data_IF_803020647980
#
_entry.id   IF_803020647980
#
_cell.length_a   1.000
_cell.length_b   1.000
_cell.length_c   1.000
_cell.angle_alpha   90.00
_cell.angle_beta   90.00
_cell.angle_gamma   90.00
#
_symmetry.space_group_name_H-M   'P 1'
#
loop_
_entity.id
_entity.type
_entity.pdbx_description
1 polymer ?
#
# COMPACT_ATOMS: atom_id res chain seq x y z
N UNK A 1 5.87 -23.45 -31.47
CA UNK A 1 6.83 -22.79 -30.96
C UNK A 1 6.24 -21.86 -30.42
N UNK A 2 5.67 -22.23 -29.03
CA UNK A 2 5.10 -21.79 -27.67
C UNK A 2 5.67 -21.22 -27.00
N UNK A 3 5.20 -19.75 -27.20
CA UNK A 3 5.81 -18.77 -26.91
C UNK A 3 5.47 -18.41 -25.20
N UNK A 4 5.45 -19.32 -24.48
CA UNK A 4 5.14 -18.95 -23.22
C UNK A 4 6.52 -18.25 -22.14
N UNK A 5 5.78 -17.33 -22.66
CA UNK A 5 6.86 -16.21 -21.42
C UNK A 5 6.51 -16.43 -20.39
N UNK A 6 6.98 -17.13 -19.60
CA UNK A 6 7.05 -17.08 -18.24
C UNK A 6 6.84 -15.61 -17.84
N UNK A 7 5.56 -15.41 -17.57
CA UNK A 7 5.46 -14.25 -16.74
C UNK A 7 6.23 -14.50 -15.60
N UNK A 8 7.73 -13.89 -15.12
CA UNK A 8 8.24 -14.54 -14.07
C UNK A 8 7.34 -13.32 -12.72
N UNK A 9 7.26 -13.97 -12.02
CA UNK A 9 5.93 -13.14 -11.54
C UNK A 9 6.60 -12.39 -10.64
N UNK A 10 6.40 -10.78 -11.39
CA UNK A 10 7.62 -9.41 -10.55
C UNK A 10 6.46 -9.39 -9.10
N UNK A 11 8.20 -8.98 -8.17
CA UNK A 11 7.62 -8.47 -6.63
C UNK A 11 6.64 -7.67 -6.84
N UNK A 12 6.15 -7.68 -5.75
CA UNK A 12 4.48 -6.34 -6.00
C UNK A 12 4.93 -5.66 -4.28
N UNK A 13 4.77 -4.73 -4.34
CA UNK A 13 4.55 -4.05 -3.11
C UNK A 13 3.03 -3.88 -2.85
N UNK A 14 2.73 -4.58 -1.56
CA UNK A 14 1.35 -4.50 -0.58
C UNK A 14 1.25 -3.66 0.75
N UNK A 15 -0.10 -3.32 1.23
CA UNK A 15 -0.04 -2.51 2.24
C UNK A 15 -0.38 -3.54 3.75
N UNK A 16 0.20 -3.47 4.62
CA UNK A 16 0.18 -3.76 5.62
C UNK A 16 -1.00 -3.14 6.33
N UNK A 17 -2.32 -3.97 5.73
CA UNK A 17 -3.15 -3.50 6.17
C UNK A 17 -3.81 -2.95 7.61
N UNK A 18 -3.36 -3.58 8.35
CA UNK A 18 -3.98 -4.22 10.36
C UNK A 18 -2.06 -3.19 10.20
N UNK A 19 -1.28 -2.86 10.06
CA UNK A 19 -0.51 -1.91 10.50
C UNK A 19 -0.66 -0.73 10.72
N UNK A 20 -1.10 -0.67 9.09
CA UNK A 20 -1.55 1.26 8.52
C UNK A 20 -2.90 1.30 9.08
N UNK A 21 -3.82 0.16 9.55
CA UNK A 21 -5.14 0.97 10.45
C UNK A 21 -4.82 1.47 11.98
N UNK A 22 -3.67 0.53 12.20
CA UNK A 22 -3.33 1.01 13.97
C UNK A 22 -2.54 2.22 13.57
N UNK A 23 -1.80 3.00 13.07
CA UNK A 23 -0.34 4.04 12.70
C UNK A 23 -1.71 5.04 12.31
N UNK A 24 -2.66 5.41 11.64
CA UNK A 24 -3.64 5.95 11.02
C UNK A 24 -4.68 6.08 12.62
N UNK A 25 -5.38 5.18 13.03
CA UNK A 25 -5.81 5.43 14.05
C UNK A 25 -4.55 6.15 15.41
N UNK A 26 -3.40 6.00 15.47
CA UNK A 26 -2.92 6.70 16.63
C UNK A 26 -2.22 7.95 15.88
N UNK A 27 -2.51 8.28 14.80
CA UNK A 27 -2.89 10.30 14.43
C UNK A 27 -3.78 10.80 14.09
N UNK A 28 -4.77 9.93 14.60
CA UNK A 28 -6.43 10.41 15.14
C UNK A 28 -7.07 10.31 13.59
N UNK A 29 -7.15 9.28 12.55
CA UNK A 29 -7.42 9.25 11.42
C UNK A 29 -8.35 8.23 11.30
N UNK A 30 -9.41 8.11 11.82
CA UNK A 30 -10.41 6.89 11.69
C UNK A 30 -11.35 6.59 10.41
N UNK A 31 -11.06 7.49 9.91
CA UNK A 31 -11.29 7.40 7.97
C UNK A 31 -11.09 7.43 6.94
N UNK A 32 -11.19 6.14 6.02
CA UNK A 32 -10.62 6.39 4.70
C UNK A 32 -10.42 7.69 4.11
N UNK A 33 -11.81 8.46 4.29
CA UNK A 33 -12.09 9.98 3.93
C UNK A 33 -11.08 11.06 4.30
N UNK A 34 -10.66 10.63 5.66
CA UNK A 34 -9.69 11.35 6.13
C UNK A 34 -8.19 11.10 5.84
N UNK A 35 -7.87 10.07 5.79
CA UNK A 35 -6.56 9.49 5.08
C UNK A 35 -6.28 9.89 3.65
N UNK A 36 -7.43 9.84 2.96
CA UNK A 36 -7.25 10.35 1.71
C UNK A 36 -7.09 11.96 1.29
N UNK A 37 -7.70 12.35 2.20
CA UNK A 37 -7.17 14.67 2.52
C UNK A 37 -6.01 14.09 3.11
N UNK A 38 -5.28 13.52 4.17
CA UNK A 38 -4.01 13.64 4.45
C UNK A 38 -2.99 13.42 3.28
N UNK A 39 -3.36 12.37 2.82
CA UNK A 39 -2.43 12.04 1.32
C UNK A 39 -2.41 12.51 0.25
N UNK A 40 -3.58 13.27 0.31
CA UNK A 40 -3.95 13.96 -1.40
C UNK A 40 -4.37 13.01 -2.60
N UNK A 41 -5.03 12.08 -1.71
CA UNK A 41 -5.41 11.25 -2.73
C UNK A 41 -7.20 10.52 -2.87
N UNK A 42 -7.67 9.96 -3.54
CA UNK A 42 -9.19 9.80 -3.68
C UNK A 42 -9.22 8.42 -2.42
N UNK A 43 -10.32 8.63 -2.21
CA UNK A 43 -11.12 8.28 -0.92
C UNK A 43 -11.15 5.91 -1.43
N UNK A 44 -11.44 6.23 -2.90
CA UNK A 44 -11.46 4.72 -3.20
C UNK A 44 -10.04 4.44 -3.58
N UNK A 45 -8.69 4.93 -3.95
CA UNK A 45 -7.51 4.64 -4.21
C UNK A 45 -7.12 3.86 -2.46
N UNK A 46 -7.64 4.81 -1.32
CA UNK A 46 -7.47 4.15 -0.20
C UNK A 46 -7.65 3.03 0.24
N UNK A 47 -8.98 2.82 -0.07
CA UNK A 47 -9.94 1.87 -0.16
C UNK A 47 -8.89 0.14 -1.20
N UNK A 48 -8.78 0.78 -2.76
CA UNK A 48 -8.48 -0.36 -3.33
C UNK A 48 -6.98 -0.96 -3.28
N UNK A 49 -6.66 0.10 -2.34
CA UNK A 49 -5.11 -0.32 -1.74
C UNK A 49 -5.06 -1.24 -0.67
N UNK A 50 -5.72 -0.75 -0.18
CA UNK A 50 -6.28 -2.16 1.89
C UNK A 50 -6.92 -2.75 1.26
N UNK A 51 -7.71 -3.08 0.42
CA UNK A 51 -8.56 -4.83 -0.37
C UNK A 51 -7.31 -5.46 -1.19
N UNK A 52 -6.16 -5.08 -1.56
CA UNK A 52 -4.96 -5.40 -2.78
C UNK A 52 -5.40 -5.22 -3.95
N UNK A 53 -6.74 -4.60 -4.21
CA UNK A 53 -6.88 -4.69 -5.66
C UNK A 53 -5.91 -3.98 -6.64
N UNK A 54 -5.32 -2.95 -6.07
CA UNK A 54 -4.15 -2.03 -6.62
C UNK A 54 -2.68 -2.16 -5.57
N UNK A 55 -1.84 -2.06 -6.63
CA UNK A 55 -0.13 -1.91 -5.70
C UNK A 55 -0.20 -0.12 -5.31
N UNK A 56 0.66 0.18 -4.37
CA UNK A 56 0.72 1.38 -3.86
C UNK A 56 1.58 2.12 -4.87
N UNK A 57 1.41 3.13 -5.62
CA UNK A 57 1.63 4.25 -6.39
C UNK A 57 3.33 4.56 -5.40
N UNK A 58 4.59 4.98 -6.08
CA UNK A 58 5.57 5.32 -5.03
C UNK A 58 5.30 6.98 -3.88
N UNK A 59 3.69 7.45 -5.12
CA UNK A 59 3.52 9.20 -4.63
C UNK A 59 2.97 8.82 -3.85
N UNK A 60 1.83 7.77 -3.37
CA UNK A 60 1.41 7.04 -2.41
C UNK A 60 1.86 6.81 -1.22
N UNK A 61 3.44 6.37 -1.61
CA UNK A 61 4.36 5.61 -0.25
C UNK A 61 5.01 6.42 0.22
N UNK A 62 5.94 7.40 -0.75
CA UNK A 62 6.32 8.88 -0.19
C UNK A 62 5.54 10.03 0.67
N UNK A 63 3.86 9.74 0.02
CA UNK A 63 2.80 10.73 0.78
C UNK A 63 2.92 10.64 2.72
N UNK A 64 2.54 8.59 2.59
CA UNK A 64 2.34 8.03 3.58
C UNK A 64 3.40 8.24 4.49
N UNK A 65 4.78 7.53 3.99
CA UNK A 65 6.27 7.99 4.64
C UNK A 65 5.93 9.86 5.76
N UNK A 66 5.78 10.09 4.70
CA UNK A 66 6.23 11.80 5.26
C UNK A 66 5.18 12.41 5.86
N UNK A 67 3.93 11.70 6.08
CA UNK A 67 2.48 12.17 6.51
C UNK A 67 2.27 11.49 8.03
N UNK A 68 2.74 10.03 8.35
CA UNK A 68 3.31 9.34 9.27
C UNK A 68 4.20 9.42 9.73
N UNK A 69 5.06 10.20 10.75
CA UNK A 69 6.37 10.51 11.21
C UNK A 69 6.71 8.99 12.16
N UNK A 70 7.66 8.35 11.91
CA UNK A 70 7.98 7.56 13.16
C UNK A 70 7.72 6.05 12.55
N UNK A 71 7.63 5.88 10.84
CA UNK A 71 6.94 4.75 10.46
C UNK A 71 7.99 4.60 9.40
N UNK A 72 8.33 3.79 9.01
CA UNK A 72 9.58 3.68 8.23
C UNK A 72 8.06 2.67 6.81
N UNK A 73 9.05 2.28 5.54
CA UNK A 73 8.72 1.61 4.91
C UNK A 73 7.71 0.01 5.25
N UNK A 74 8.78 -0.85 5.87
CA UNK A 74 8.58 -2.13 6.07
C UNK A 74 7.85 -1.99 7.90
N UNK A 75 7.17 -1.18 8.19
CA UNK A 75 6.26 -0.89 8.74
C UNK A 75 5.13 -1.05 8.22
N UNK A 76 4.98 -0.27 7.19
CA UNK A 76 3.52 0.19 6.47
C UNK A 76 3.69 -0.88 4.98
N UNK A 77 4.50 -1.60 4.49
CA UNK A 77 4.49 -2.05 3.48
C UNK A 77 5.36 -3.36 3.68
N UNK A 78 5.05 -4.60 2.54
CA UNK A 78 5.49 -5.53 2.41
C UNK A 78 5.74 -5.76 1.05
N UNK A 79 7.19 -6.08 0.22
CA UNK A 79 7.24 -6.55 -0.76
C UNK A 79 6.50 -8.08 -0.73
N UNK A 80 5.58 -8.33 -1.75
CA UNK A 80 5.48 -9.91 -1.89
C UNK A 80 6.35 -10.55 -3.35
N UNK A 81 6.99 -11.77 -3.32
CA UNK A 81 7.15 -12.59 -4.64
C UNK A 81 6.25 -13.11 -4.60
N UNK A 82 5.43 -13.24 -5.81
CA UNK A 82 4.67 -14.47 -5.99
C UNK A 82 5.94 -15.53 -6.40
N UNK A 83 5.74 -16.74 -5.44
CA UNK A 83 6.61 -17.83 -5.76
C UNK A 83 6.04 -18.77 -6.97
N UNK A 84 6.82 -18.65 -8.05
CA UNK A 84 6.41 -20.01 -8.71
C UNK A 84 6.85 -21.52 -8.91
N UNK A 85 5.48 -21.69 -8.25
CA UNK A 85 5.11 -23.57 -7.58
C UNK A 85 5.27 -24.03 -9.27
#
# INVERSE_FOLDING_TARGET
MDGSTLEVARPRVRLRRAVWDSKVEQHGLTTDTACAALLQTSVSTIHRIKENKVEPSGKFIASALFRLPGTTFEDLFEVVVPWAD
#
